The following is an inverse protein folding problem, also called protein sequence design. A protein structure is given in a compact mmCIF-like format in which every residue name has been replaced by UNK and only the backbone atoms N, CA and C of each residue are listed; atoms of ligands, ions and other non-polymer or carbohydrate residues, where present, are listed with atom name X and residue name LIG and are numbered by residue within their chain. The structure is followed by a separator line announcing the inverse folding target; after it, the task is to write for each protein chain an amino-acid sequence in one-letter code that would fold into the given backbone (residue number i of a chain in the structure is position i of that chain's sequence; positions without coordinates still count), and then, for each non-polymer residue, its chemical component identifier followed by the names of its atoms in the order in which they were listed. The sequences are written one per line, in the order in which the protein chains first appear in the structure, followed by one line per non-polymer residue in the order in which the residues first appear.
data_IF_630364298650
#
_entry.id   IF_630364298650
#
_cell.length_a   1.000
_cell.length_b   1.000
_cell.length_c   1.000
_cell.angle_alpha   90.00
_cell.angle_beta   90.00
_cell.angle_gamma   90.00
#
_symmetry.space_group_name_H-M   'P 1'
#
loop_
_entity.id
_entity.type
_entity.pdbx_description
1 polymer ?
#
# COMPACT_ATOMS: atom_id res chain seq x y z
N UNK A 1 13.27 28.94 -7.72
CA UNK A 1 13.78 28.23 -6.70
C UNK A 1 12.71 27.57 -5.14
N UNK A 2 12.34 28.48 -4.68
CA UNK A 2 11.10 28.38 -3.81
C UNK A 2 10.49 27.62 -4.53
N UNK A 3 9.31 27.58 -5.33
CA UNK A 3 8.85 27.35 -6.40
C UNK A 3 8.23 25.50 -6.14
N UNK A 4 9.63 25.69 -6.84
CA UNK A 4 10.55 24.15 -7.27
C UNK A 4 10.43 23.20 -5.73
N UNK A 5 10.99 24.00 -4.88
CA UNK A 5 11.29 22.77 -3.58
C UNK A 5 10.00 22.83 -2.78
N UNK A 6 9.12 23.57 -3.37
CA UNK A 6 7.55 23.44 -2.69
C UNK A 6 6.70 22.27 -3.43
N UNK A 7 6.76 22.51 -4.76
CA UNK A 7 6.28 21.17 -5.80
C UNK A 7 7.39 19.85 -5.76
N UNK A 8 8.61 19.78 -5.71
CA UNK A 8 9.48 18.46 -5.08
C UNK A 8 8.60 18.27 -3.87
N UNK A 9 8.52 18.97 -2.72
CA UNK A 9 8.34 18.62 -1.48
C UNK A 9 6.66 18.16 -1.35
N UNK A 10 5.71 18.28 -2.18
CA UNK A 10 4.32 17.98 -2.71
C UNK A 10 4.27 16.81 -3.46
N UNK A 11 5.17 16.78 -4.17
CA UNK A 11 5.32 15.42 -4.61
C UNK A 11 5.56 14.45 -3.84
N UNK A 12 6.92 14.51 -3.01
CA UNK A 12 7.43 13.31 -2.34
C UNK A 12 6.32 13.39 -0.89
N UNK A 13 6.05 13.76 -0.62
CA UNK A 13 5.01 13.96 -0.02
C UNK A 13 3.50 12.85 -0.46
N UNK A 14 3.06 13.35 -1.29
CA UNK A 14 1.82 12.83 -1.80
C UNK A 14 2.57 11.69 -2.27
N UNK A 15 3.91 10.85 -2.66
CA UNK A 15 4.64 9.60 -3.18
C UNK A 15 4.33 8.81 -1.57
N UNK A 16 5.23 9.45 -0.27
CA UNK A 16 5.37 8.88 0.92
C UNK A 16 3.19 8.33 1.55
N UNK A 17 2.88 9.43 1.35
CA UNK A 17 1.37 8.91 1.53
C UNK A 17 0.65 7.99 0.68
N UNK A 18 1.19 7.99 -0.20
CA UNK A 18 0.36 6.76 -1.38
C UNK A 18 1.23 5.29 -1.30
N UNK A 19 2.44 5.44 -1.06
CA UNK A 19 3.14 4.48 -0.17
C UNK A 19 2.27 3.96 1.00
N UNK A 20 2.21 4.76 2.26
CA UNK A 20 1.64 4.28 3.21
C UNK A 20 0.07 3.77 3.39
N UNK A 21 -0.71 4.44 2.42
CA UNK A 21 -2.13 3.72 2.06
C UNK A 21 -1.72 2.40 1.57
N UNK A 22 -1.14 1.95 0.50
CA UNK A 22 -0.87 0.94 -0.51
C UNK A 22 -0.48 0.03 0.22
N UNK A 23 0.44 -0.03 0.93
CA UNK A 23 1.28 -0.83 1.56
C UNK A 23 0.76 -1.09 2.91
N UNK A 24 0.70 -0.01 3.54
CA UNK A 24 -0.25 0.01 5.13
C UNK A 24 -1.65 -0.65 4.92
N UNK A 25 -2.06 -0.98 3.65
CA UNK A 25 -3.74 -2.00 3.42
C UNK A 25 -3.55 -2.94 3.69
N UNK A 26 -2.23 -3.80 2.35
CA UNK A 26 -1.78 -4.80 2.07
C UNK A 26 -1.67 -5.34 3.53
N UNK A 27 -0.41 -4.48 4.35
CA UNK A 27 0.18 -5.34 5.96
C UNK A 27 -0.88 -5.42 6.94
N UNK A 28 -1.54 -4.44 6.90
CA UNK A 28 -3.02 -4.75 7.66
C UNK A 28 -3.50 -4.96 7.68
N UNK A 29 -4.11 -5.72 6.38
CA UNK A 29 -4.95 -6.86 6.20
C UNK A 29 -4.06 -8.54 6.33
N UNK A 30 -2.83 -8.32 6.01
CA UNK A 30 -1.72 -9.70 6.74
C UNK A 30 -2.10 -9.56 8.14
N UNK A 31 -2.03 -8.68 9.07
CA UNK A 31 -2.21 -8.54 9.81
C UNK A 31 -3.95 -9.36 10.91
N UNK A 32 -4.46 -8.95 10.08
CA UNK A 32 -5.72 -9.02 10.57
C UNK A 32 -6.13 -10.23 10.23
N UNK A 33 -5.58 -10.96 9.00
CA UNK A 33 -5.83 -12.31 8.49
C UNK A 33 -6.12 -14.14 9.33
N UNK A 34 -5.47 -13.90 10.61
CA UNK A 34 -5.55 -14.79 11.33
C UNK A 34 -6.67 -14.97 12.14
N UNK A 35 -7.14 -13.33 12.64
CA UNK A 35 -8.49 -13.19 13.43
C UNK A 35 -9.95 -12.95 12.42
N UNK A 36 -9.67 -13.45 11.19
CA UNK A 36 -11.01 -13.71 10.28
C UNK A 36 -11.86 -14.82 10.59
N UNK A 37 -13.41 -14.32 10.59
CA UNK A 37 -13.76 -15.33 11.16
C UNK A 37 -14.18 -16.25 10.64
N UNK A 38 -13.96 -16.74 9.37
CA UNK A 38 -14.28 -17.57 8.50
C UNK A 38 -13.79 -17.32 7.37
N UNK A 39 -13.57 -18.89 6.13
CA UNK A 39 -12.90 -19.04 5.46
C UNK A 39 -13.67 -18.05 4.48
N UNK A 40 -14.67 -17.47 4.01
CA UNK A 40 -15.28 -16.58 3.50
C UNK A 40 -14.71 -15.72 3.72
N UNK A 41 -15.12 -15.12 5.08
CA UNK A 41 -14.07 -13.92 5.00
C UNK A 41 -12.19 -14.09 4.96
N UNK A 42 -11.85 -15.11 4.93
CA UNK A 42 -10.29 -14.91 4.53
C UNK A 42 -10.35 -14.95 2.95
N UNK A 43 -11.10 -15.62 2.04
CA UNK A 43 -11.17 -15.28 0.43
C UNK A 43 -11.61 -13.67 0.19
N UNK A 44 -12.18 -13.08 0.83
CA UNK A 44 -12.44 -11.86 1.06
C UNK A 44 -11.30 -10.68 0.70
N UNK A 45 -10.80 -11.03 2.22
CA UNK A 45 -9.90 -10.65 2.55
C UNK A 45 -8.45 -10.73 1.34
N UNK A 46 -8.41 -11.48 0.74
CA UNK A 46 -7.51 -11.99 0.16
C UNK A 46 -7.77 -11.48 -1.52
N UNK A 47 -8.44 -11.54 -1.69
CA UNK A 47 -9.47 -11.15 -2.94
C UNK A 47 -9.54 -9.51 -3.17
N UNK A 48 -9.21 -8.84 -1.59
CA UNK A 48 -9.16 -7.63 -1.78
C UNK A 48 -7.94 -6.64 -2.08
N UNK A 49 -7.00 -7.46 -1.47
CA UNK A 49 -5.58 -7.06 -1.75
C UNK A 49 -4.95 -7.30 -2.95
N UNK A 50 -5.55 -9.10 -3.69
CA UNK A 50 -4.40 -9.22 -5.23
C UNK A 50 -4.24 -8.37 -5.88
N UNK A 51 -5.32 -7.12 -6.24
CA UNK A 51 -5.36 -6.39 -7.35
C UNK A 51 -4.09 -5.51 -7.27
N UNK A 52 -4.07 -5.23 -6.08
CA UNK A 52 -2.80 -3.90 -5.25
C UNK A 52 -1.42 -4.54 -4.52
N UNK A 53 -1.44 -5.87 -4.58
CA UNK A 53 -0.37 -6.34 -3.74
C UNK A 53 0.59 -6.58 -5.26
N UNK A 54 0.90 -6.53 -6.22
CA UNK A 54 1.23 -7.07 -7.54
C UNK A 54 1.90 -5.91 -7.81
N UNK A 55 1.20 -4.63 -7.86
CA UNK A 55 1.56 -3.46 -8.27
C UNK A 55 2.64 -2.88 -6.95
N UNK A 56 2.52 -3.21 -5.39
CA UNK A 56 3.51 -2.88 -4.43
C UNK A 56 4.81 -3.71 -4.55
N UNK A 57 4.78 -4.74 -4.79
CA UNK A 57 5.69 -5.72 -5.15
C UNK A 57 6.72 -5.12 -6.22
N UNK A 58 6.21 -4.61 -7.32
CA UNK A 58 7.03 -3.72 -8.45
C UNK A 58 7.37 -2.45 -7.73
N UNK A 59 6.60 -1.78 -6.98
CA UNK A 59 7.47 -0.18 -6.53
C UNK A 59 8.42 -0.81 -5.32
N UNK A 60 8.17 -1.75 -4.64
CA UNK A 60 9.31 -2.30 -4.10
C UNK A 60 10.88 -2.81 -4.62
N UNK A 61 10.76 -3.29 -5.67
CA UNK A 61 11.51 -4.00 -6.85
C UNK A 61 12.34 -1.98 -7.63
N UNK A 62 11.61 -1.51 -7.77
CA UNK A 62 11.97 0.18 -8.25
C UNK A 62 12.73 0.47 -7.05
N UNK A 63 12.46 0.84 -5.76
CA UNK A 63 12.82 1.71 -4.93
C UNK A 63 13.99 0.83 -3.99
N UNK A 64 14.16 -0.73 -4.43
CA UNK A 64 15.61 -0.98 -3.54
C UNK A 64 16.71 -0.99 -4.42
#
# INVERSE_FOLDING_TARGET
MESLAILSGAIIGAAILMYVVLDGFDLGIGILFPFAPDEKARHIMINSVAPVWDGNETWLVLGG
#
